data_IF_993395264631
#
_entry.id   IF_993395264631
#
_cell.length_a   1.000
_cell.length_b   1.000
_cell.length_c   1.000
_cell.angle_alpha   90.00
_cell.angle_beta   90.00
_cell.angle_gamma   90.00
#
_symmetry.space_group_name_H-M   'P 1'
#
loop_
_entity.id
_entity.type
_entity.pdbx_description
1 polymer ?
#
# COMPACT_ATOMS: atom_id res chain seq x y z
N UNK A 1 -26.95 8.31 40.80
CA UNK A 1 -25.70 8.71 41.66
C UNK A 1 -25.82 9.78 42.87
N UNK A 2 -25.48 10.00 43.70
CA UNK A 2 -26.21 11.07 44.65
C UNK A 2 -24.93 12.46 43.89
N UNK A 3 -25.20 13.68 43.98
CA UNK A 3 -24.66 14.52 43.59
C UNK A 3 -23.90 14.97 44.74
N UNK A 4 -23.16 14.33 45.22
CA UNK A 4 -21.93 15.31 45.79
C UNK A 4 -21.56 16.58 45.17
N UNK A 5 -21.49 17.50 46.02
CA UNK A 5 -21.26 19.33 45.60
C UNK A 5 -19.94 18.58 46.00
N UNK A 6 -18.64 18.54 44.61
CA UNK A 6 -17.33 18.63 44.63
C UNK A 6 -16.65 19.32 45.03
N UNK A 7 -16.09 19.38 45.89
CA UNK A 7 -15.17 20.38 46.53
C UNK A 7 -14.74 21.16 45.24
N UNK A 8 -14.79 22.77 45.56
CA UNK A 8 -14.31 23.68 44.14
C UNK A 8 -13.06 23.74 44.06
N UNK A 9 -12.32 23.94 45.49
CA UNK A 9 -10.63 23.74 45.31
C UNK A 9 -10.06 22.62 44.95
N UNK A 10 -10.57 21.01 45.36
CA UNK A 10 -10.41 20.32 44.42
C UNK A 10 -10.72 20.35 43.00
N UNK A 11 -11.48 20.39 42.67
CA UNK A 11 -11.92 20.83 41.15
C UNK A 11 -11.05 21.66 40.10
N UNK A 12 -10.57 22.62 41.03
CA UNK A 12 -9.86 23.77 40.68
C UNK A 12 -8.39 23.09 40.28
N UNK A 13 -8.03 22.84 41.48
CA UNK A 13 -6.50 22.18 41.81
C UNK A 13 -6.37 20.94 40.91
N UNK A 14 -7.78 19.90 40.92
CA UNK A 14 -7.37 18.87 39.36
C UNK A 14 -7.00 19.08 37.84
N UNK A 15 -8.10 20.47 37.74
CA UNK A 15 -8.20 20.97 36.34
C UNK A 15 -6.78 21.37 35.95
N UNK A 16 -6.09 22.28 37.08
CA UNK A 16 -4.66 22.86 36.13
C UNK A 16 -4.08 21.58 36.46
N UNK A 17 -3.77 20.62 37.30
CA UNK A 17 -2.81 19.43 37.08
C UNK A 17 -3.04 18.54 35.85
N UNK A 18 -4.45 18.60 35.57
CA UNK A 18 -5.06 17.52 33.98
C UNK A 18 -4.40 18.33 32.94
N UNK A 19 -4.67 19.49 33.02
CA UNK A 19 -4.65 20.82 31.98
C UNK A 19 -2.76 20.55 31.75
N UNK A 20 -2.27 20.93 32.79
CA UNK A 20 -0.06 20.54 32.72
C UNK A 20 -0.02 19.36 32.10
N UNK A 21 -0.61 17.83 32.80
CA UNK A 21 -0.37 16.52 31.94
C UNK A 21 -0.82 16.88 30.69
N UNK A 22 -2.30 16.99 30.58
CA UNK A 22 -2.44 17.08 29.05
C UNK A 22 -1.49 17.91 27.72
N UNK A 23 -0.88 19.37 28.36
CA UNK A 23 0.30 20.00 27.49
C UNK A 23 1.37 19.34 27.44
N UNK A 24 2.16 18.64 28.74
CA UNK A 24 2.97 17.47 28.41
C UNK A 24 3.20 16.74 27.76
N UNK A 25 1.86 15.34 27.40
CA UNK A 25 1.53 14.84 26.72
C UNK A 25 1.54 15.46 25.06
N UNK A 26 0.66 16.53 24.99
CA UNK A 26 0.87 17.19 24.13
C UNK A 26 2.43 17.34 23.22
N UNK A 27 2.89 17.74 23.92
CA UNK A 27 4.46 18.42 23.35
C UNK A 27 4.85 16.82 23.01
N UNK A 28 5.21 15.86 23.84
CA UNK A 28 5.23 14.24 23.77
C UNK A 28 5.08 13.57 21.71
N UNK A 29 3.93 13.86 22.14
CA UNK A 29 2.85 13.72 20.34
C UNK A 29 3.63 14.30 19.51
N UNK A 30 3.34 15.65 19.64
CA UNK A 30 4.28 16.50 18.68
C UNK A 30 6.30 16.71 18.35
N UNK A 31 6.66 15.80 20.06
CA UNK A 31 8.49 15.38 19.29
C UNK A 31 8.09 14.22 18.69
N UNK A 32 7.29 13.42 18.80
CA UNK A 32 7.39 12.20 17.82
C UNK A 32 6.82 12.49 16.59
N UNK A 33 5.96 12.90 16.06
CA UNK A 33 5.15 13.76 15.06
C UNK A 33 5.95 14.36 14.39
N UNK A 34 6.67 15.14 15.03
CA UNK A 34 7.51 15.83 14.21
C UNK A 34 9.04 15.81 14.50
N UNK A 35 9.25 14.47 14.71
CA UNK A 35 10.68 14.17 15.33
C UNK A 35 11.56 14.62 13.69
N UNK A 36 11.55 14.05 12.34
CA UNK A 36 12.24 14.59 11.67
C UNK A 36 12.76 16.70 11.38
N UNK A 37 11.39 16.96 11.48
CA UNK A 37 11.22 18.30 11.18
C UNK A 37 12.32 19.34 12.56
N UNK A 38 12.47 18.08 13.69
CA UNK A 38 13.20 19.04 14.79
C UNK A 38 15.00 18.09 14.79
N UNK A 39 15.02 16.96 14.05
CA UNK A 39 16.71 16.05 14.00
C UNK A 39 16.80 16.12 12.90
N UNK A 40 17.93 15.75 12.83
CA UNK A 40 18.74 14.90 11.36
C UNK A 40 17.87 13.67 10.83
N UNK A 41 17.65 13.26 9.79
CA UNK A 41 17.14 11.86 9.55
C UNK A 41 18.53 10.82 9.83
N UNK A 42 19.96 10.99 10.31
CA UNK A 42 20.75 10.20 10.73
C UNK A 42 20.47 9.21 12.51
N UNK A 43 19.07 10.44 13.39
CA UNK A 43 18.57 9.72 14.15
C UNK A 43 17.86 9.04 14.09
N UNK A 44 17.39 8.66 13.18
CA UNK A 44 16.11 8.12 12.59
C UNK A 44 16.01 6.40 13.41
N UNK A 45 17.52 5.89 13.90
CA UNK A 45 17.73 4.61 14.35
C UNK A 45 16.82 5.09 16.10
N UNK A 46 17.59 6.17 16.56
CA UNK A 46 17.33 6.25 18.31
C UNK A 46 15.85 7.11 18.03
N UNK A 47 15.44 7.07 17.34
CA UNK A 47 13.79 7.75 16.81
C UNK A 47 13.24 7.07 18.35
N UNK A 48 12.43 6.08 18.41
CA UNK A 48 12.07 5.03 18.92
C UNK A 48 12.54 5.47 20.55
N UNK A 49 13.70 5.58 20.74
CA UNK A 49 14.31 5.28 21.74
C UNK A 49 13.90 6.50 22.56
N UNK A 50 14.27 7.79 21.94
CA UNK A 50 13.99 9.09 22.04
C UNK A 50 12.57 9.38 22.80
N UNK A 51 11.59 8.86 22.00
CA UNK A 51 10.40 8.60 22.29
C UNK A 51 10.35 8.16 23.48
N UNK A 52 10.66 7.01 23.69
CA UNK A 52 10.27 6.05 24.93
C UNK A 52 10.60 6.87 26.07
N UNK A 53 12.49 7.57 26.35
CA UNK A 53 12.60 8.14 27.50
C UNK A 53 11.65 9.58 28.07
N UNK A 54 11.28 10.01 27.12
CA UNK A 54 10.65 11.31 27.25
C UNK A 54 9.20 10.80 27.93
N UNK A 55 8.33 9.57 27.30
CA UNK A 55 7.45 8.78 27.79
C UNK A 55 7.65 7.99 29.13
N UNK A 56 8.52 7.44 29.43
CA UNK A 56 8.92 7.27 30.78
C UNK A 56 8.82 8.23 31.61
N UNK A 57 9.63 9.31 31.52
CA UNK A 57 9.78 11.03 32.17
C UNK A 57 8.24 11.31 32.70
N UNK A 58 7.45 11.32 31.50
CA UNK A 58 5.82 11.89 31.68
C UNK A 58 5.25 10.72 32.78
N UNK A 59 4.86 9.38 32.23
CA UNK A 59 4.99 8.51 33.36
C UNK A 59 5.23 8.59 34.88
N UNK A 60 6.28 9.11 34.64
CA UNK A 60 6.78 9.48 36.42
C UNK A 60 5.91 10.80 37.25
N UNK A 61 5.32 11.60 36.35
CA UNK A 61 4.35 12.43 36.81
C UNK A 61 2.97 11.78 37.06
N UNK A 62 2.83 11.27 35.70
CA UNK A 62 1.28 10.67 36.17
C UNK A 62 1.28 9.49 37.58
N UNK A 63 2.07 8.63 37.65
CA UNK A 63 1.74 7.93 39.14
C UNK A 63 1.81 8.29 40.20
N UNK A 64 2.82 9.73 40.36
CA UNK A 64 2.70 10.93 41.64
C UNK A 64 1.51 11.31 41.35
N UNK A 65 0.45 10.68 40.73
CA UNK A 65 -1.01 11.42 40.88
C UNK A 65 -2.03 10.30 41.89
N UNK A 66 -2.40 10.55 42.88
CA UNK A 66 -3.34 9.82 43.24
C UNK A 66 -4.51 10.72 43.35
N UNK A 67 -5.29 9.15 42.14
CA UNK A 67 -6.40 9.35 41.70
C UNK A 67 -7.59 9.50 42.61
N UNK A 68 -7.60 8.75 43.82
CA UNK A 68 -8.53 8.59 44.59
C UNK A 68 -8.76 10.00 45.48
N UNK A 69 -8.06 10.66 46.02
CA UNK A 69 -7.59 11.71 46.55
C UNK A 69 -7.51 13.15 45.84
N UNK A 70 -6.93 13.39 44.62
CA UNK A 70 -6.79 14.49 43.97
C UNK A 70 -7.76 14.89 42.90
N UNK A 71 -8.23 13.43 42.15
CA UNK A 71 -8.97 13.69 41.46
C UNK A 71 -10.63 13.57 41.55
N UNK A 72 -11.30 14.35 41.26
CA UNK A 72 -12.50 14.18 41.67
C UNK A 72 -13.02 13.75 40.15
N UNK A 73 -14.45 12.75 41.19
CA UNK A 73 -15.05 11.38 39.86
C UNK A 73 -15.39 11.89 38.84
N UNK A 74 -15.71 13.13 38.35
CA UNK A 74 -16.74 13.69 37.53
C UNK A 74 -14.88 13.77 36.40
N UNK A 75 -13.81 13.89 36.46
CA UNK A 75 -12.62 14.04 36.21
C UNK A 75 -12.10 12.82 36.14
N UNK A 76 -11.97 11.76 36.62
CA UNK A 76 -11.00 10.66 36.45
C UNK A 76 -11.15 9.89 34.98
N UNK A 77 -12.54 9.82 34.51
CA UNK A 77 -12.02 10.11 32.85
C UNK A 77 -11.08 10.53 32.31
N UNK A 78 -11.17 11.67 32.38
CA UNK A 78 -10.33 12.51 31.45
C UNK A 78 -8.51 11.65 31.81
N UNK A 79 -8.25 12.00 33.56
CA UNK A 79 -7.23 11.19 33.59
C UNK A 79 -7.22 10.00 32.94
N UNK A 80 -7.75 9.01 33.35
CA UNK A 80 -7.37 7.62 32.72
C UNK A 80 -7.26 7.92 30.94
N UNK A 81 -7.53 8.68 30.60
CA UNK A 81 -7.66 9.03 29.02
C UNK A 81 -5.98 9.78 28.63
N UNK A 82 -6.16 10.65 29.40
CA UNK A 82 -4.39 11.04 29.14
C UNK A 82 -3.52 9.74 29.51
N UNK A 83 -3.60 9.08 30.90
CA UNK A 83 -2.59 8.58 31.24
C UNK A 83 -2.40 7.38 30.38
N UNK A 84 -3.44 6.78 29.60
CA UNK A 84 -3.65 5.78 28.61
C UNK A 84 -3.08 5.81 27.36
N UNK A 85 -3.41 7.20 27.08
CA UNK A 85 -2.88 7.75 25.46
C UNK A 85 -1.11 7.80 25.85
N UNK A 86 -0.96 8.35 26.96
CA UNK A 86 0.80 8.61 27.35
C UNK A 86 1.46 6.73 27.03
N UNK A 87 0.53 5.51 27.67
CA UNK A 87 0.95 4.31 27.12
C UNK A 87 1.13 4.22 25.81
N UNK A 88 0.16 4.55 24.94
CA UNK A 88 -0.23 4.29 24.01
C UNK A 88 0.66 5.28 22.71
N UNK A 89 1.45 5.78 23.53
CA UNK A 89 2.42 6.94 22.30
C UNK A 89 3.51 5.75 21.57
N UNK A 90 4.07 4.42 22.13
CA UNK A 90 4.32 4.17 21.64
C UNK A 90 4.27 2.83 19.87
N UNK A 91 5.17 2.21 19.35
CA UNK A 91 4.11 1.50 18.33
C UNK A 91 4.03 0.48 19.02
N UNK A 92 4.93 -0.32 20.15
CA UNK A 92 4.75 -1.73 20.80
C UNK A 92 3.33 -1.43 21.49
N UNK A 93 2.38 -2.61 21.37
CA UNK A 93 1.09 -2.40 22.28
C UNK A 93 1.87 -2.69 23.66
N UNK A 94 1.11 -1.74 24.72
CA UNK A 94 1.45 -1.70 26.24
C UNK A 94 -0.60 -2.25 27.00
N UNK A 95 -0.40 -3.14 27.69
CA UNK A 95 -1.38 -3.24 28.19
C UNK A 95 -2.16 -2.41 29.07
N UNK A 96 -1.44 -1.43 29.82
CA UNK A 96 -1.50 -0.70 30.82
C UNK A 96 -2.43 0.47 29.86
N UNK A 97 -2.38 0.82 29.06
CA UNK A 97 -2.71 1.41 27.99
C UNK A 97 -4.32 1.19 27.58
N UNK A 98 -4.32 -0.16 27.35
CA UNK A 98 -6.09 -0.61 27.67
C UNK A 98 -6.89 -0.99 28.30
N UNK A 99 -5.76 -0.68 30.04
CA UNK A 99 -6.13 -0.86 30.98
C UNK A 99 -7.14 0.65 31.49
N UNK A 100 -6.29 1.43 31.27
CA UNK A 100 -6.32 2.86 31.69
C UNK A 100 -7.86 3.23 30.50
N UNK A 101 -7.33 3.21 29.74
CA UNK A 101 -8.75 3.59 28.37
C UNK A 101 -10.00 2.92 28.21
N UNK A 102 -10.10 1.52 28.77
CA UNK A 102 -11.05 0.93 29.40
C UNK A 102 -11.63 1.28 30.63
N UNK A 103 -11.17 2.13 31.55
CA UNK A 103 -11.95 2.60 32.83
C UNK A 103 -11.90 4.12 32.12
N UNK A 104 -11.45 4.67 31.37
CA UNK A 104 -11.68 5.98 31.10
C UNK A 104 -13.63 5.92 30.06
N UNK A 105 -13.84 5.30 28.64
CA UNK A 105 -14.98 5.01 28.41
C UNK A 105 -16.02 4.54 29.32
N UNK A 106 -15.97 3.82 30.18
CA UNK A 106 -16.83 3.12 31.48
C UNK A 106 -16.75 4.02 32.23
N UNK A 107 -16.31 4.88 32.72
CA UNK A 107 -16.59 6.14 33.29
C UNK A 107 -17.17 7.59 32.37
N UNK A 108 -16.67 7.62 31.52
CA UNK A 108 -17.71 8.58 30.38
C UNK A 108 -17.80 8.15 28.92
N UNK A 109 -18.66 7.39 28.55
CA UNK A 109 -18.83 6.79 27.73
C UNK A 109 -19.27 7.48 26.27
N UNK A 110 -19.55 8.99 26.38
CA UNK A 110 -18.71 10.35 25.52
C UNK A 110 -18.04 10.83 24.95
N UNK A 111 -16.57 9.97 25.83
CA UNK A 111 -15.31 10.63 25.45
C UNK A 111 -15.16 9.71 24.24
N UNK A 112 -15.10 10.77 23.25
CA UNK A 112 -15.15 10.00 22.01
C UNK A 112 -12.71 9.29 21.55
N UNK A 113 -12.34 10.12 22.23
CA UNK A 113 -10.83 10.76 22.00
C UNK A 113 -10.60 9.04 22.62
N UNK A 114 -11.01 8.59 24.04
CA UNK A 114 -10.92 7.30 24.73
C UNK A 114 -11.20 6.37 23.48
N UNK A 115 -12.53 6.35 22.89
CA UNK A 115 -12.61 5.20 22.16
C UNK A 115 -12.01 5.11 20.81
N UNK A 116 -11.34 6.17 20.61
CA UNK A 116 -10.08 6.21 19.42
C UNK A 116 -8.58 5.36 20.04
N UNK A 117 -8.45 6.04 21.12
CA UNK A 117 -7.12 5.10 21.35
C UNK A 117 -6.91 3.88 21.93
N UNK A 118 -8.33 3.70 22.74
CA UNK A 118 -8.41 2.66 23.29
C UNK A 118 -8.97 1.33 22.03
N UNK A 119 -9.92 1.70 20.42
CA UNK A 119 -9.64 0.86 19.63
C UNK A 119 -7.91 0.71 18.61
N UNK A 120 -7.09 1.79 18.90
CA UNK A 120 -5.66 1.49 18.44
C UNK A 120 -4.64 0.82 19.57
N UNK A 121 -5.21 0.66 20.53
CA UNK A 121 -4.68 -0.21 21.88
C UNK A 121 -5.11 -1.49 21.12
N UNK A 122 -6.30 -2.20 20.93
CA UNK A 122 -6.58 -3.28 20.32
C UNK A 122 -5.92 -3.70 19.08
N UNK A 123 -5.92 -2.82 18.07
CA UNK A 123 -5.19 -2.98 16.70
C UNK A 123 -4.04 -3.32 17.08
N UNK A 124 -3.37 -2.22 17.66
CA UNK A 124 -1.84 -3.18 18.16
C UNK A 124 -1.41 -4.32 19.11
N UNK A 125 -2.73 -4.65 19.78
CA UNK A 125 -2.51 -6.16 19.72
C UNK A 125 -3.21 -7.07 19.27
N UNK A 126 -3.16 -6.96 17.59
CA UNK A 126 -4.08 -7.60 16.22
C UNK A 126 -5.46 -7.85 16.63
N UNK A 127 -6.08 -7.52 17.67
CA UNK A 127 -7.09 -7.64 18.03
C UNK A 127 -8.16 -6.85 16.97
N UNK A 128 -8.02 -6.99 16.10
CA UNK A 128 -8.72 -6.34 14.66
C UNK A 128 -10.51 -6.04 15.04
N UNK A 129 -10.99 -7.32 15.51
CA UNK A 129 -12.61 -7.17 15.94
C UNK A 129 -12.49 -6.15 16.94
N UNK A 130 -12.03 -5.93 18.53
CA UNK A 130 -12.52 -5.36 19.59
C UNK A 130 -11.77 -3.76 18.58
N UNK A 131 -10.99 -3.86 18.26
CA UNK A 131 -10.74 -2.54 17.77
C UNK A 131 -11.63 -1.72 16.98
N UNK A 132 -12.11 -2.78 16.13
CA UNK A 132 -13.25 -1.86 15.47
C UNK A 132 -14.29 -1.90 15.97
N UNK A 133 -14.93 -2.64 16.97
CA UNK A 133 -16.10 -2.17 17.99
C UNK A 133 -15.62 -0.70 18.48
N UNK A 134 -14.77 -0.53 18.89
CA UNK A 134 -14.07 0.90 19.42
C UNK A 134 -14.40 1.73 18.74
N UNK A 135 -13.99 1.73 17.60
CA UNK A 135 -14.31 2.77 16.68
C UNK A 135 -15.69 2.96 16.18
N UNK A 136 -16.88 1.87 15.68
CA UNK A 136 -18.24 1.98 15.93
C UNK A 136 -18.58 2.67 16.87
N UNK A 137 -18.08 2.45 18.11
CA UNK A 137 -18.55 3.11 19.35
C UNK A 137 -18.60 4.22 19.79
N UNK A 138 -17.38 4.73 19.26
CA UNK A 138 -16.71 6.23 19.07
C UNK A 138 -18.01 6.98 17.86
N UNK A 139 -18.04 6.63 16.59
CA UNK A 139 -18.87 7.15 15.76
C UNK A 139 -20.64 7.11 16.15
N UNK A 140 -20.75 6.35 17.47
CA UNK A 140 -22.13 6.35 17.73
C UNK A 140 -22.66 7.56 18.17
N UNK A 141 -21.11 8.35 18.88
CA UNK A 141 -21.48 9.47 19.34
C UNK A 141 -21.02 10.79 18.82
N UNK A 142 -19.80 10.34 17.88
CA UNK A 142 -19.08 11.51 17.14
C UNK A 142 -18.58 10.94 15.64
N UNK A 143 -19.10 11.36 15.30
CA UNK A 143 -18.41 11.49 13.64
C UNK A 143 -17.24 12.00 13.46
N UNK A 144 -15.92 12.05 13.60
CA UNK A 144 -14.82 12.14 13.54
C UNK A 144 -13.60 11.16 12.58
N UNK A 145 -12.77 12.37 11.96
CA UNK A 145 -11.78 12.11 11.67
C UNK A 145 -10.67 10.88 11.92
N UNK A 146 -10.11 10.51 12.85
CA UNK A 146 -9.88 10.02 13.15
C UNK A 146 -10.53 8.28 13.37
N UNK A 147 -12.16 8.21 13.69
CA UNK A 147 -12.24 7.19 13.48
C UNK A 147 -12.74 6.87 12.16
N UNK A 148 -13.12 7.57 11.76
CA UNK A 148 -13.23 7.45 9.73
C UNK A 148 -12.08 6.47 9.10
N UNK A 149 -10.95 7.52 9.51
CA UNK A 149 -9.21 6.77 8.91
C UNK A 149 -9.25 5.39 9.40
N UNK A 150 -9.47 4.95 10.62
CA UNK A 150 -9.17 3.74 11.45
C UNK A 150 -9.91 2.65 10.48
N UNK A 151 -11.48 3.26 10.94
CA UNK A 151 -12.67 2.18 9.75
C UNK A 151 -11.90 1.65 8.71
N UNK A 152 -11.95 3.11 7.97
CA UNK A 152 -10.88 2.59 6.38
C UNK A 152 -9.74 1.63 6.31
N UNK A 153 -8.78 1.83 6.98
CA UNK A 153 -7.61 0.76 7.39
C UNK A 153 -8.60 -0.26 7.82
N UNK A 154 -9.51 -0.72 8.89
CA UNK A 154 -10.11 -2.08 9.11
C UNK A 154 -10.36 -2.84 7.80
N UNK A 155 -11.42 -2.35 7.18
CA UNK A 155 -12.36 -2.47 5.90
C UNK A 155 -11.08 -2.80 4.60
N UNK A 156 -9.95 -2.32 4.68
CA UNK A 156 -8.62 -2.88 3.77
C UNK A 156 -7.90 -4.18 4.09
N UNK A 157 -8.25 -4.44 5.05
CA UNK A 157 -7.40 -5.93 6.05
C UNK A 157 -8.69 -6.74 6.06
N UNK A 158 -9.81 -6.47 6.96
CA UNK A 158 -10.72 -7.65 6.40
C UNK A 158 -10.86 -7.87 4.81
N UNK A 159 -11.10 -6.85 3.87
CA UNK A 159 -11.62 -6.98 2.44
C UNK A 159 -10.30 -8.32 2.11
N UNK A 160 -8.93 -8.22 2.24
CA UNK A 160 -7.99 -9.12 2.38
C UNK A 160 -8.79 -10.53 2.09
N UNK A 161 -9.31 -11.10 3.13
CA UNK A 161 -9.87 -12.38 3.55
C UNK A 161 -11.43 -12.68 3.19
N UNK A 162 -11.49 -11.79 2.09
CA UNK A 162 -13.07 -12.00 1.59
C UNK A 162 -13.33 -12.45 0.15
N UNK A 163 -14.41 -13.34 -0.36
CA UNK A 163 -14.62 -13.07 -1.78
C UNK A 163 -14.76 -12.11 -2.46
N UNK A 164 -14.24 -11.94 -3.96
CA UNK A 164 -14.40 -10.68 -4.46
C UNK A 164 -15.25 -9.59 -4.34
N UNK A 165 -16.93 -10.31 -4.64
CA UNK A 165 -18.17 -9.36 -4.25
C UNK A 165 -17.97 -8.66 -3.05
N UNK A 166 -17.75 -9.18 -1.67
CA UNK A 166 -17.75 -8.22 -0.59
C UNK A 166 -16.66 -8.15 -0.53
N UNK A 167 -15.59 -8.25 -0.87
CA UNK A 167 -14.15 -7.63 -0.73
C UNK A 167 -14.26 -6.14 -1.68
N UNK A 168 -15.22 -6.20 -2.67
CA UNK A 168 -15.16 -4.55 -3.41
C UNK A 168 -16.02 -3.70 -2.76
N UNK A 169 -17.26 -4.31 -2.63
CA UNK A 169 -18.22 -3.22 -1.22
C UNK A 169 -17.08 -3.32 0.01
N UNK A 170 -16.57 -3.53 0.84
CA UNK A 170 -15.99 -3.20 1.53
C UNK A 170 -14.47 -2.33 0.95
N UNK A 171 -13.81 -1.97 0.30
CA UNK A 171 -12.71 -1.67 -0.49
C UNK A 171 -13.25 0.12 -0.63
N UNK A 172 -15.24 -0.03 -1.59
CA UNK A 172 -15.60 0.82 -1.93
C UNK A 172 -15.77 1.98 -1.02
N UNK A 173 -16.22 1.12 0.48
CA UNK A 173 -16.80 1.73 1.55
C UNK A 173 -15.90 2.22 2.20
N UNK A 174 -14.43 1.67 2.42
CA UNK A 174 -13.35 2.14 2.84
C UNK A 174 -12.61 3.86 2.42
N UNK A 175 -12.82 3.78 0.40
CA UNK A 175 -12.74 4.87 0.16
C UNK A 175 -13.43 6.13 0.49
N UNK A 176 -14.62 5.61 0.63
CA UNK A 176 -15.89 6.68 1.07
C UNK A 176 -15.70 7.67 2.79
N UNK A 177 -15.11 6.66 3.47
CA UNK A 177 -14.48 6.97 4.81
C UNK A 177 -12.89 7.72 4.90
N UNK A 178 -12.31 7.25 3.79
CA UNK A 178 -10.95 7.99 3.97
C UNK A 178 -11.16 9.44 3.35
N UNK A 179 -12.23 9.42 2.54
CA UNK A 179 -12.86 10.77 1.74
C UNK A 179 -13.52 11.67 2.80
N UNK A 180 -14.20 11.36 3.19
CA UNK A 180 -14.84 12.35 4.52
C UNK A 180 -14.34 12.15 5.18
N UNK A 181 -13.13 11.67 5.85
CA UNK A 181 -12.02 12.16 6.57
C UNK A 181 -11.26 13.07 6.36
N UNK A 182 -10.46 12.96 4.99
CA UNK A 182 -10.42 14.41 4.12
C UNK A 182 -11.27 15.48 4.23
N UNK A 183 -12.30 15.34 4.34
CA UNK A 183 -13.46 16.47 4.23
C UNK A 183 -13.68 17.26 5.27
N UNK A 184 -12.97 16.56 6.21
CA UNK A 184 -13.05 17.31 7.88
C UNK A 184 -11.64 18.29 8.18
N UNK A 185 -10.50 17.50 7.45
CA UNK A 185 -9.34 18.64 7.61
C UNK A 185 -8.59 17.91 6.52
N UNK A 186 -8.46 18.98 5.40
CA UNK A 186 -7.92 19.01 3.81
C UNK A 186 -6.83 19.13 4.04
N UNK A 187 -6.18 19.98 5.44
CA UNK A 187 -4.69 19.98 5.96
C UNK A 187 -3.73 18.22 6.32
N UNK A 188 -4.96 17.54 6.97
CA UNK A 188 -4.47 16.30 7.83
C UNK A 188 -3.56 15.54 6.69
N UNK A 189 -2.23 15.22 6.24
CA UNK A 189 -1.38 14.27 5.78
C UNK A 189 -1.87 12.60 5.91
N UNK A 190 -2.31 12.80 7.22
CA UNK A 190 -2.78 11.08 7.48
C UNK A 190 -3.70 10.82 6.53
N UNK A 191 -4.97 11.66 6.69
CA UNK A 191 -6.18 11.51 6.15
C UNK A 191 -5.46 11.00 4.52
N UNK A 192 -5.02 12.01 4.34
CA UNK A 192 -3.87 11.88 2.84
C UNK A 192 -3.48 10.11 2.49
N UNK A 193 -2.87 9.89 3.51
CA UNK A 193 -2.16 8.49 3.32
C UNK A 193 -3.27 7.65 3.29
N UNK A 194 -4.56 7.72 3.95
CA UNK A 194 -5.25 6.50 4.05
C UNK A 194 -6.35 7.03 2.84
N UNK A 195 -6.70 8.12 2.27
CA UNK A 195 -7.05 7.94 0.57
C UNK A 195 -6.15 7.22 -0.23
N UNK A 196 -5.27 7.40 0.25
CA UNK A 196 -3.97 7.20 -0.98
C UNK A 196 -4.04 5.71 -0.78
N UNK A 197 -4.17 4.80 -0.04
CA UNK A 197 -4.09 3.67 0.56
C UNK A 197 -5.16 3.09 0.27
N UNK A 198 -6.15 3.98 0.28
CA UNK A 198 -7.56 3.10 -0.35
C UNK A 198 -8.01 3.09 -1.52
N UNK A 199 -7.24 4.07 -2.28
CA UNK A 199 -7.40 3.60 -3.79
C UNK A 199 -6.20 3.09 -4.70
N UNK A 200 -5.47 3.04 -3.57
CA UNK A 200 -4.57 1.72 -3.49
C UNK A 200 -4.93 0.37 -4.08
N UNK A 201 -5.64 -0.22 -2.87
CA UNK A 201 -6.48 -1.18 -2.84
C UNK A 201 -7.52 -1.37 -3.49
N UNK A 202 -8.44 -0.17 -3.97
CA UNK A 202 -9.05 -0.37 -5.19
C UNK A 202 -8.48 -0.64 -6.37
N UNK A 203 -7.74 0.16 -6.34
CA UNK A 203 -7.17 -0.47 -7.87
C UNK A 203 -6.61 -1.85 -8.45
N UNK A 204 -6.58 -2.46 -7.33
CA UNK A 204 -6.38 -3.93 -7.36
C UNK A 204 -7.35 -4.99 -7.11
N UNK A 205 -8.13 -4.70 -6.12
CA UNK A 205 -9.54 -5.19 -6.11
C UNK A 205 -10.66 -5.02 -6.75
N UNK A 206 -10.75 -4.05 -7.04
CA UNK A 206 -11.85 -3.47 -8.16
C UNK A 206 -12.14 -3.40 -9.42
N UNK A 207 -10.75 -2.69 -9.87
CA UNK A 207 -10.48 -2.01 -11.53
C UNK A 207 -9.28 -1.80 -11.44
N UNK A 208 -8.35 -1.97 -12.16
CA UNK A 208 -7.00 -1.55 -12.39
C UNK A 208 -7.12 -0.61 -13.36
N UNK A 209 -8.07 0.36 -12.95
CA UNK A 209 -8.17 2.11 -13.80
C UNK A 209 -7.24 2.46 -13.65
N UNK A 210 -6.40 3.52 -14.44
CA UNK A 210 -5.68 3.87 -14.74
C UNK A 210 -5.96 5.52 -13.48
N UNK A 211 -6.95 5.94 -14.25
CA UNK A 211 -7.43 6.83 -13.57
C UNK A 211 -7.71 6.76 -11.82
N UNK A 212 -7.73 5.59 -11.55
CA UNK A 212 -7.68 5.68 -9.79
C UNK A 212 -6.29 5.73 -9.31
N UNK A 213 -5.53 5.32 -9.86
CA UNK A 213 -3.97 5.25 -9.65
C UNK A 213 -3.60 6.36 -9.69
N UNK A 214 -3.61 7.33 -10.60
CA UNK A 214 -3.41 8.90 -10.65
C UNK A 214 -4.24 9.28 -9.35
N UNK A 215 -5.39 9.08 -9.09
CA UNK A 215 -6.18 9.36 -7.79
C UNK A 215 -5.32 9.17 -6.30
N UNK A 216 -4.38 7.88 -6.48
CA UNK A 216 -3.58 7.30 -5.54
C UNK A 216 -2.82 8.37 -5.45
N UNK A 217 -1.75 8.28 -6.41
CA UNK A 217 -0.33 9.44 -6.57
C UNK A 217 -0.91 10.62 -6.21
N UNK A 218 -1.77 11.56 -6.56
CA UNK A 218 -2.65 12.71 -5.70
C UNK A 218 -2.58 12.26 -4.20
N UNK A 219 -3.02 11.66 -3.92
CA UNK A 219 -3.58 11.85 -2.42
C UNK A 219 -2.61 11.83 -1.93
N UNK A 220 -0.89 11.00 -2.18
CA UNK A 220 -0.01 11.07 -1.67
C UNK A 220 0.93 12.25 -1.77
N UNK A 221 0.71 13.10 -3.07
CA UNK A 221 1.30 14.48 -2.98
C UNK A 221 0.98 15.41 -2.45
N UNK A 222 -0.75 15.52 -1.56
CA UNK A 222 -1.14 15.78 -0.91
C UNK A 222 -0.62 15.78 0.96
N UNK A 223 -0.51 14.62 1.09
CA UNK A 223 0.06 14.19 2.40
C UNK A 223 1.16 14.47 2.66
N UNK A 224 2.21 14.85 1.13
CA UNK A 224 3.86 15.67 1.54
C UNK A 224 3.58 17.27 2.08
N UNK A 225 2.33 17.57 1.73
CA UNK A 225 2.37 18.90 2.56
C UNK A 225 2.15 18.97 3.67
N UNK A 226 1.81 18.35 4.63
CA UNK A 226 1.95 17.67 5.88
C UNK A 226 3.12 17.01 6.72
N UNK A 227 4.02 18.14 7.29
CA UNK A 227 5.02 17.76 7.93
C UNK A 227 5.19 16.65 8.85
N UNK A 228 3.69 16.37 9.32
CA UNK A 228 3.95 14.92 10.41
C UNK A 228 3.45 13.55 9.14
N UNK A 229 3.06 13.91 8.08
CA UNK A 229 2.89 12.58 7.51
C UNK A 229 4.26 12.48 6.61
N UNK A 230 5.04 13.59 6.28
CA UNK A 230 6.98 13.65 5.34
C UNK A 230 7.55 12.94 6.16
N UNK A 231 7.35 13.10 7.41
CA UNK A 231 7.98 12.22 8.23
C UNK A 231 7.60 10.31 8.71
N UNK A 232 6.71 10.42 7.93
CA UNK A 232 6.14 8.35 8.26
C UNK A 232 6.85 7.94 6.85
N UNK A 233 7.04 6.68 7.34
CA UNK A 233 8.04 5.43 6.14
C UNK A 233 6.90 5.11 5.38
N UNK A 234 5.49 4.83 6.35
CA UNK A 234 4.65 3.70 5.52
C UNK A 234 4.19 4.55 4.24
N UNK A 235 4.36 6.06 4.22
CA UNK A 235 3.53 6.76 3.22
C UNK A 235 4.63 6.59 1.86
N UNK A 236 5.87 6.38 2.15
CA UNK A 236 6.81 6.27 1.22
C UNK A 236 7.08 4.44 0.43
N UNK A 237 6.65 4.26 1.54
CA UNK A 237 6.22 2.54 1.27
C UNK A 237 5.46 2.15 0.23
N UNK A 238 4.26 2.51 0.71
CA UNK A 238 2.80 2.64 0.21
C UNK A 238 3.28 3.21 -1.28
N UNK A 239 3.52 4.58 -1.61
CA UNK A 239 3.40 5.09 -2.70
C UNK A 239 4.86 4.39 -3.73
N UNK A 240 5.71 3.79 -2.68
CA UNK A 240 6.83 3.28 -3.80
C UNK A 240 6.04 1.58 -4.27
N UNK A 241 4.94 0.99 -3.35
CA UNK A 241 4.64 0.31 -4.14
C UNK A 241 3.74 0.00 -5.30
N UNK A 242 2.61 1.34 -5.50
CA UNK A 242 2.07 1.91 -6.33
C UNK A 242 2.27 2.32 -8.08
N UNK A 243 3.89 2.88 -7.15
CA UNK A 243 4.80 3.33 -8.61
C UNK A 243 5.89 1.84 -9.27
N UNK A 244 6.13 0.82 -8.11
CA UNK A 244 6.39 -0.29 -8.61
C UNK A 244 5.29 -0.98 -9.45
N UNK A 245 4.15 -1.23 -9.56
CA UNK A 245 2.89 -1.76 -9.88
C UNK A 245 2.97 -0.55 -11.42
N UNK A 246 2.89 0.40 -11.11
CA UNK A 246 3.54 1.18 -12.07
C UNK A 246 4.58 0.82 -13.20
N UNK A 247 5.21 -0.20 -12.99
CA UNK A 247 6.93 -0.24 -13.58
C UNK A 247 7.23 1.13 -13.92
N UNK A 248 6.90 2.15 -12.70
CA UNK A 248 7.92 3.56 -12.34
C UNK A 248 9.40 3.43 -11.79
N UNK A 249 10.09 1.93 -11.79
CA UNK A 249 10.90 1.84 -11.35
C UNK A 249 11.92 2.15 -10.87
N UNK A 250 12.35 3.16 -11.05
CA UNK A 250 13.45 4.58 -10.89
C UNK A 250 13.14 4.91 -9.56
N UNK A 251 11.65 5.59 -9.53
CA UNK A 251 10.96 6.40 -8.55
C UNK A 251 10.43 5.51 -7.67
N UNK A 252 9.97 4.40 -7.52
CA UNK A 252 10.00 3.10 -6.63
C UNK A 252 11.07 2.64 -6.02
N UNK A 253 11.93 2.83 -6.54
CA UNK A 253 13.39 2.18 -5.61
C UNK A 253 14.21 3.50 -4.71
N UNK A 254 13.73 5.01 -5.28
CA UNK A 254 14.01 5.71 -4.54
C UNK A 254 12.86 6.52 -3.72
N UNK A 255 12.02 5.62 -3.68
CA UNK A 255 11.10 6.00 -2.85
C UNK A 255 10.98 5.05 -1.42
N UNK A 256 11.49 3.75 -1.82
CA UNK A 256 11.79 2.70 -0.97
C UNK A 256 12.96 3.16 0.05
N UNK A 257 14.09 3.74 -0.45
CA UNK A 257 15.09 4.64 0.13
C UNK A 257 15.06 5.18 0.73
N UNK A 258 13.60 6.45 0.84
CA UNK A 258 13.48 7.31 1.56
C UNK A 258 12.74 6.50 2.75
N UNK A 259 11.98 5.76 2.38
CA UNK A 259 10.99 4.94 3.86
C UNK A 259 12.20 4.31 4.53
N UNK A 260 12.88 3.60 3.55
CA UNK A 260 14.63 3.10 4.66
C UNK A 260 15.01 4.31 5.41
N UNK A 261 15.31 5.25 5.06
CA UNK A 261 16.03 6.34 5.50
C UNK A 261 15.36 6.66 6.87
N UNK A 262 13.77 6.83 7.03
CA UNK A 262 13.02 7.28 8.38
C UNK A 262 12.67 6.06 8.61
N UNK A 263 13.13 4.72 8.88
CA UNK A 263 13.04 3.58 9.86
C UNK A 263 13.79 2.86 8.82
N UNK A 264 15.51 2.75 9.48
CA UNK A 264 15.96 2.04 9.22
C UNK A 264 15.75 0.68 9.65
N UNK A 265 14.91 -0.24 10.93
CA UNK A 265 14.74 -1.01 11.37
C UNK A 265 13.70 -1.44 11.06
N UNK A 266 12.93 -0.73 10.17
CA UNK A 266 11.49 -1.42 9.24
C UNK A 266 12.19 -2.49 7.46
N UNK A 267 12.18 -3.48 7.92
CA UNK A 267 12.77 -4.48 6.55
C UNK A 267 11.86 -4.26 5.83
N UNK A 268 10.67 -4.47 5.40
CA UNK A 268 9.82 -4.69 4.91
C UNK A 268 10.34 -3.38 2.97
N UNK A 269 10.73 -2.48 3.29
CA UNK A 269 10.80 -1.46 2.33
C UNK A 269 12.71 -1.77 1.25
N UNK A 270 13.16 -2.22 2.65
CA UNK A 270 14.61 -3.05 2.03
C UNK A 270 14.60 -4.13 1.31
N UNK A 271 13.78 -4.99 1.93
CA UNK A 271 13.68 -6.17 0.90
C UNK A 271 12.60 -5.96 -0.25
N UNK A 272 11.20 -5.22 -0.25
CA UNK A 272 10.81 -4.98 -1.65
C UNK A 272 11.56 -4.26 -2.36
N UNK A 273 12.37 -3.26 -2.14
CA UNK A 273 13.63 -2.73 -2.84
C UNK A 273 14.70 -3.55 -3.65
N UNK A 274 15.16 -4.39 -2.81
CA UNK A 274 15.74 -5.57 -3.47
C UNK A 274 15.66 -6.81 -3.79
N UNK A 275 14.31 -6.69 -3.94
CA UNK A 275 13.77 -7.93 -4.43
C UNK A 275 13.49 -7.12 -6.19
N UNK A 276 13.04 -6.09 -6.21
CA UNK A 276 12.82 -5.00 -7.35
C UNK A 276 14.31 -5.01 -8.18
N UNK A 277 15.21 -4.70 -7.53
CA UNK A 277 16.51 -4.56 -8.43
C UNK A 277 17.41 -5.73 -8.64
N UNK A 278 16.59 -7.46 -7.98
CA UNK A 278 16.94 -8.53 -8.75
C UNK A 278 16.19 -8.87 -9.90
N UNK A 279 14.73 -8.53 -9.88
CA UNK A 279 14.26 -8.60 -11.12
C UNK A 279 15.02 -7.52 -11.90
N UNK A 280 14.91 -6.39 -11.81
CA UNK A 280 15.41 -5.67 -12.65
C UNK A 280 16.91 -6.15 -13.51
N UNK A 281 17.73 -7.31 -12.86
CA UNK A 281 18.88 -7.31 -13.19
C UNK A 281 18.55 -9.17 -13.95
N UNK A 282 17.79 -9.59 -13.52
CA UNK A 282 17.33 -10.72 -13.96
C UNK A 282 16.49 -10.00 -15.55
N UNK A 283 16.02 -9.08 -15.71
CA UNK A 283 15.15 -8.70 -16.92
C UNK A 283 16.28 -8.47 -17.89
N UNK A 284 17.66 -7.82 -17.71
CA UNK A 284 18.26 -7.16 -18.17
C UNK A 284 19.42 -8.29 -18.96
N UNK A 285 19.72 -9.47 -17.73
CA UNK A 285 20.22 -10.46 -18.45
C UNK A 285 19.23 -11.75 -19.24
N UNK A 286 18.53 -11.58 -19.26
CA UNK A 286 17.64 -12.68 -19.24
C UNK A 286 17.29 -12.19 -21.65
N UNK A 287 17.49 -11.14 -21.36
CA UNK A 287 17.01 -10.32 -22.68
C UNK A 287 18.77 -10.13 -23.35
N UNK A 288 19.67 -10.23 -22.47
CA UNK A 288 20.92 -10.05 -23.27
C UNK A 288 21.53 -11.64 -23.47
N UNK A 289 21.15 -12.68 -22.67
CA UNK A 289 21.15 -14.11 -22.88
C UNK A 289 20.04 -14.98 -23.77
N UNK A 290 19.29 -14.53 -24.15
CA UNK A 290 18.17 -14.63 -24.19
C UNK A 290 17.34 -16.16 -23.98
N UNK A 291 17.58 -16.01 -22.63
CA UNK A 291 17.08 -17.52 -22.17
C UNK A 291 18.65 -18.37 -22.06
N UNK A 292 19.47 -17.49 -22.68
CA UNK A 292 21.00 -18.50 -22.78
C UNK A 292 20.43 -19.87 -23.71
N UNK A 293 19.67 -19.60 -24.94
CA UNK A 293 19.32 -20.12 -25.79
C UNK A 293 20.27 -20.10 -26.80
N UNK A 294 20.69 -21.09 -27.84
CA UNK A 294 21.85 -21.09 -28.82
C UNK A 294 21.20 -20.71 -30.26
N UNK A 295 21.93 -19.72 -30.31
CA UNK A 295 21.30 -18.60 -31.91
C UNK A 295 20.59 -19.86 -32.97
N UNK A 296 21.14 -21.09 -33.09
CA UNK A 296 20.73 -21.79 -34.21
C UNK A 296 19.24 -23.02 -33.56
N UNK A 297 19.69 -22.64 -31.92
CA UNK A 297 18.09 -23.41 -31.26
C UNK A 297 17.21 -22.49 -32.03
N UNK A 298 17.41 -21.46 -31.53
CA UNK A 298 16.48 -20.04 -31.60
C UNK A 298 15.90 -19.65 -32.95
N UNK A 299 16.79 -19.83 -34.15
CA UNK A 299 16.24 -20.11 -35.54
C UNK A 299 15.42 -21.21 -35.75
N UNK A 300 15.81 -22.53 -35.54
CA UNK A 300 14.68 -23.66 -35.43
C UNK A 300 13.67 -23.43 -34.84
N UNK A 301 13.29 -22.65 -34.04
CA UNK A 301 12.43 -22.18 -32.70
C UNK A 301 11.25 -21.64 -33.55
N UNK A 302 11.97 -20.76 -34.43
CA UNK A 302 11.20 -19.42 -35.27
C UNK A 302 10.49 -19.98 -36.47
N UNK A 303 11.27 -20.99 -37.34
CA UNK A 303 11.14 -21.68 -38.85
C UNK A 303 9.98 -22.05 -39.06
N UNK A 304 8.58 -22.47 -38.09
CA UNK A 304 7.65 -22.98 -38.61
C UNK A 304 6.32 -21.90 -37.75
N UNK A 305 6.22 -20.63 -37.77
CA UNK A 305 5.18 -20.02 -37.45
C UNK A 305 4.01 -20.53 -38.15
N UNK A 306 3.08 -21.27 -37.81
CA UNK A 306 1.73 -21.67 -37.73
C UNK A 306 0.90 -20.47 -37.51
N UNK A 307 0.14 -19.50 -38.37
CA UNK A 307 -0.47 -18.52 -38.43
C UNK A 307 -2.01 -19.04 -37.81
N UNK A 308 -1.94 -20.34 -37.10
CA UNK A 308 -2.94 -20.76 -35.92
C UNK A 308 -2.88 -20.33 -34.59
N UNK A 309 -1.60 -20.11 -34.47
CA UNK A 309 -1.10 -19.70 -33.29
C UNK A 309 -1.25 -18.08 -32.82
N UNK A 310 -1.93 -17.53 -33.78
CA UNK A 310 -2.42 -16.11 -33.69
C UNK A 310 -3.85 -15.71 -32.70
N UNK A 311 -4.73 -17.25 -33.46
CA UNK A 311 -6.10 -17.43 -32.64
C UNK A 311 -7.22 -16.82 -33.24
N UNK A 312 -7.61 -16.09 -32.64
CA UNK A 312 -8.65 -14.80 -33.48
C UNK A 312 -7.93 -13.83 -34.06
N UNK A 313 -6.68 -13.46 -33.81
CA UNK A 313 -5.85 -12.29 -34.02
C UNK A 313 -5.15 -12.18 -35.55
N UNK A 314 -5.79 -13.33 -36.52
CA UNK A 314 -5.89 -13.65 -37.74
C UNK A 314 -5.68 -12.39 -38.43
N UNK A 315 -4.61 -12.25 -39.82
CA UNK A 315 -4.96 -11.12 -40.91
C UNK A 315 -6.42 -11.34 -41.01
N UNK A 316 -7.24 -10.03 -41.67
CA UNK A 316 -8.25 -10.07 -42.19
C UNK A 316 -9.72 -10.65 -40.97
N UNK A 317 -9.19 -11.29 -40.06
CA UNK A 317 -10.63 -11.24 -38.48
C UNK A 317 -10.71 -10.00 -38.09
N UNK A 318 -11.97 -9.63 -37.60
CA UNK A 318 -12.46 -8.63 -37.00
C UNK A 318 -12.60 -9.18 -35.32
N UNK A 319 -11.78 -8.94 -34.48
CA UNK A 319 -12.30 -8.60 -33.41
C UNK A 319 -12.46 -8.09 -32.15
N UNK A 320 -12.69 -8.32 -31.09
CA UNK A 320 -13.62 -7.76 -30.45
C UNK A 320 -12.92 -7.31 -28.96
N UNK A 321 -11.72 -6.05 -28.56
CA UNK A 321 -11.05 -6.17 -27.96
C UNK A 321 -11.71 -5.28 -26.99
N UNK A 322 -12.83 -5.21 -26.57
CA UNK A 322 -13.94 -4.80 -25.43
C UNK A 322 -15.59 -4.71 -25.68
N UNK A 323 -15.92 -4.34 -24.72
CA UNK A 323 -17.50 -3.96 -25.09
C UNK A 323 -17.69 -2.59 -26.20
N UNK A 324 -17.98 -3.16 -27.13
CA UNK A 324 -18.16 -2.12 -28.90
C UNK A 324 -16.58 -1.86 -29.02
N UNK A 325 -16.13 -2.73 -29.04
CA UNK A 325 -14.36 -2.39 -30.27
C UNK A 325 -14.29 -3.47 -31.08
N UNK A 326 -14.38 -2.99 -31.74
CA UNK A 326 -14.30 -4.02 -33.08
C UNK A 326 -13.13 -3.53 -34.11
N UNK A 327 -11.47 -4.59 -33.69
CA UNK A 327 -10.61 -3.77 -34.55
C UNK A 327 -9.90 -5.08 -35.88
N UNK A 328 -9.78 -4.42 -36.55
CA UNK A 328 -8.71 -5.33 -37.48
C UNK A 328 -6.93 -5.17 -36.55
N UNK A 329 -6.98 -6.45 -36.83
CA UNK A 329 -4.91 -6.84 -36.22
C UNK A 329 -4.26 -6.90 -37.56
N UNK A 330 -3.18 -5.98 -37.64
CA UNK A 330 -2.03 -6.26 -38.49
C UNK A 330 -1.06 -6.80 -37.83
N UNK A 331 -0.62 -7.86 -38.30
CA UNK A 331 0.73 -8.91 -37.28
C UNK A 331 2.11 -8.03 -37.55
N UNK A 332 2.50 -7.42 -36.65
CA UNK A 332 3.82 -6.93 -36.85
C UNK A 332 5.00 -7.31 -36.06
N UNK A 333 6.37 -7.04 -36.45
CA UNK A 333 7.35 -7.43 -36.31
C UNK A 333 7.83 -6.14 -34.28
N UNK A 334 8.84 -6.98 -33.64
CA UNK A 334 8.83 -7.00 -32.19
C UNK A 334 9.46 -5.15 -32.38
N UNK A 335 10.50 -5.26 -33.56
CA UNK A 335 11.18 -3.76 -33.49
C UNK A 335 10.63 -3.24 -34.40
N UNK A 336 9.24 -3.14 -34.78
CA UNK A 336 8.47 -2.44 -35.73
C UNK A 336 7.52 -1.34 -34.33
N UNK A 337 7.48 -2.15 -33.07
CA UNK A 337 6.74 -1.29 -32.05
C UNK A 337 7.49 -0.10 -31.49
N UNK A 338 6.46 0.49 -31.06
CA UNK A 338 6.76 1.81 -30.89
C UNK A 338 6.49 2.56 -29.24
N UNK A 339 7.14 3.47 -28.66
CA UNK A 339 6.67 3.39 -27.45
C UNK A 339 5.23 4.09 -27.27
N UNK A 340 4.50 3.48 -25.84
CA UNK A 340 3.05 3.56 -26.01
C UNK A 340 2.45 2.90 -26.20
N UNK A 341 1.02 2.81 -26.62
CA UNK A 341 0.32 2.09 -27.38
C UNK A 341 0.23 2.00 -28.63
N UNK A 342 0.20 0.23 -29.15
CA UNK A 342 0.40 0.04 -30.28
C UNK A 342 -0.73 0.09 -31.19
N UNK A 343 -1.94 0.39 -31.22
CA UNK A 343 -3.41 -0.09 -31.59
C UNK A 343 -3.52 -0.44 -32.76
N UNK A 344 -4.22 -1.60 -33.29
CA UNK A 344 -4.39 -2.17 -34.66
C UNK A 344 -3.27 -2.86 -34.60
N UNK A 345 -2.39 -3.39 -34.06
CA UNK A 345 -0.88 -4.09 -34.15
C UNK A 345 -1.05 -5.65 -33.16
N UNK A 346 -1.02 -6.21 -33.68
CA UNK A 346 -0.59 -7.66 -32.95
C UNK A 346 0.96 -8.43 -33.17
N UNK A 347 1.57 -8.56 -32.18
CA UNK A 347 3.12 -9.14 -31.89
C UNK A 347 2.37 -10.90 -32.12
N UNK A 348 3.26 -11.60 -32.61
CA UNK A 348 3.61 -13.30 -32.37
C UNK A 348 4.89 -13.19 -31.77
N UNK A 349 5.09 -13.75 -30.56
CA UNK A 349 6.33 -14.00 -30.20
C UNK A 349 6.60 -15.56 -29.40
N UNK A 350 8.10 -15.92 -29.67
CA UNK A 350 8.22 -16.88 -28.82
C UNK A 350 9.05 -17.20 -27.75
N UNK A 351 8.24 -18.14 -26.28
CA UNK A 351 8.97 -17.56 -25.14
C UNK A 351 10.13 -17.93 -24.48
N UNK A 352 11.35 -17.25 -24.21
CA UNK A 352 12.79 -18.22 -24.30
C UNK A 352 13.14 -18.16 -23.19
N UNK A 353 12.06 -17.31 -21.63
CA UNK A 353 12.93 -17.72 -20.49
C UNK A 353 11.88 -16.78 -19.62
N UNK A 354 11.38 -17.06 -18.44
CA UNK A 354 10.89 -16.82 -17.45
C UNK A 354 12.09 -15.87 -16.24
N UNK A 355 11.29 -15.11 -15.73
CA UNK A 355 11.72 -14.16 -14.48
C UNK A 355 11.04 -14.98 -12.82
N UNK A 356 11.89 -15.86 -12.63
CA UNK A 356 11.02 -16.52 -11.19
C UNK A 356 11.23 -15.23 -10.18
N UNK A 357 10.05 -14.98 -9.36
CA UNK A 357 10.08 -13.93 -8.47
C UNK A 357 9.18 -14.74 -7.31
N UNK A 358 9.20 -14.84 -5.97
CA UNK A 358 8.06 -14.73 -5.43
C UNK A 358 7.01 -14.35 -5.22
N UNK A 359 7.09 -13.33 -5.56
CA UNK A 359 6.22 -13.01 -5.48
C UNK A 359 5.30 -13.13 -6.68
N UNK A 360 4.60 -13.96 -6.78
CA UNK A 360 3.49 -14.02 -8.34
C UNK A 360 3.15 -12.85 -9.64
N UNK A 361 3.10 -11.88 -8.89
CA UNK A 361 2.87 -10.94 -9.97
C UNK A 361 3.73 -9.54 -10.08
N UNK A 362 4.09 -9.15 -10.89
CA UNK A 362 3.62 -9.70 -12.04
C UNK A 362 4.70 -10.97 -12.64
N UNK A 363 3.92 -11.94 -13.40
CA UNK A 363 4.33 -13.37 -14.26
C UNK A 363 4.84 -12.30 -15.26
N UNK A 364 6.50 -12.74 -15.06
CA UNK A 364 7.38 -11.62 -16.60
C UNK A 364 8.46 -13.10 -17.14
N UNK A 365 8.00 -12.73 -17.97
CA UNK A 365 8.40 -13.31 -19.33
C UNK A 365 9.30 -12.47 -20.54
N UNK A 366 10.36 -12.91 -20.98
CA UNK A 366 10.90 -13.34 -22.29
C UNK A 366 10.58 -13.83 -23.67
N UNK A 367 9.98 -12.71 -24.45
CA UNK A 367 9.88 -13.69 -26.01
C UNK A 367 10.51 -12.99 -27.34
N UNK A 368 10.68 -13.74 -28.50
CA UNK A 368 11.32 -13.66 -29.33
C UNK A 368 10.60 -13.81 -30.69
N UNK A 369 10.81 -13.00 -31.22
CA UNK A 369 10.18 -13.13 -32.89
C UNK A 369 11.22 -13.53 -33.80
N UNK A 370 10.70 -13.41 -35.11
CA UNK A 370 11.78 -13.36 -36.66
C UNK A 370 12.80 -11.84 -36.52
N UNK A 371 12.61 -11.14 -35.98
CA UNK A 371 13.46 -9.95 -36.07
C UNK A 371 14.98 -10.35 -35.17
N UNK A 372 14.90 -11.50 -34.60
CA UNK A 372 15.44 -12.19 -33.24
C UNK A 372 15.86 -10.93 -32.00
N UNK A 373 14.86 -9.74 -32.34
CA UNK A 373 14.46 -8.82 -30.96
C UNK A 373 14.10 -9.53 -29.81
N UNK A 374 14.59 -9.42 -28.63
CA UNK A 374 13.89 -10.51 -27.39
C UNK A 374 13.54 -8.79 -26.68
N UNK A 375 12.11 -9.15 -26.04
CA UNK A 375 11.57 -8.40 -25.08
C UNK A 375 10.87 -9.04 -23.98
N UNK A 376 11.00 -8.10 -22.78
CA UNK A 376 10.00 -8.62 -21.31
C UNK A 376 8.92 -8.11 -21.94
N UNK A 377 8.09 -9.05 -20.91
CA UNK A 377 6.17 -9.08 -21.06
C UNK A 377 5.79 -9.21 -19.54
N UNK A 378 5.38 -8.13 -19.14
CA UNK A 378 4.84 -8.71 -17.68
C UNK A 378 3.10 -8.38 -17.33
N UNK A 379 3.32 -9.90 -17.65
CA UNK A 379 1.54 -10.13 -17.10
C UNK A 379 1.02 -10.02 -15.66
N UNK A 380 0.38 -9.09 -15.41
CA UNK A 380 -0.27 -8.96 -13.84
C UNK A 380 -1.91 -9.99 -14.43
N UNK A 381 -2.08 -10.31 -13.12
CA UNK A 381 -3.92 -10.87 -12.78
C UNK A 381 -3.16 -12.11 -13.13
N UNK A 382 -2.35 -12.60 -13.80
CA UNK A 382 -1.72 -14.02 -13.30
C UNK A 382 -2.63 -14.69 -12.32
N UNK A 383 -3.42 -15.84 -12.30
CA UNK A 383 -3.59 -17.16 -11.14
C UNK A 383 -2.21 -17.52 -11.16
N UNK A 384 -1.59 -17.64 -9.64
CA UNK A 384 -0.31 -18.71 -8.75
C UNK A 384 -0.57 -19.12 -9.50
N UNK A 385 0.82 -20.30 -9.94
CA UNK A 385 1.13 -21.16 -10.67
C UNK A 385 0.68 -21.30 -12.12
N UNK A 386 -0.14 -20.38 -12.70
CA UNK A 386 -0.21 -20.32 -14.38
C UNK A 386 0.90 -19.17 -14.83
N UNK A 387 1.06 -19.97 -16.12
CA UNK A 387 1.98 -18.93 -16.72
C UNK A 387 2.47 -19.40 -17.71
N UNK A 388 3.83 -19.05 -18.66
CA UNK A 388 3.67 -19.54 -20.03
C UNK A 388 4.81 -20.26 -19.93
N UNK A 389 5.52 -21.71 -20.74
CA UNK A 389 6.86 -22.08 -20.48
C UNK A 389 7.49 -21.79 -22.01
N UNK A 390 8.94 -22.16 -21.38
CA UNK A 390 9.62 -22.03 -22.29
C UNK A 390 9.22 -22.47 -24.31
N UNK A 391 9.60 -22.05 -25.12
CA UNK A 391 8.81 -22.28 -26.31
C UNK A 391 7.56 -21.99 -27.14
N UNK A 392 6.58 -21.89 -25.62
CA UNK A 392 5.11 -21.44 -25.99
C UNK A 392 5.25 -20.38 -27.05
N UNK A 393 4.65 -20.21 -28.23
CA UNK A 393 4.24 -19.33 -28.75
C UNK A 393 2.88 -18.30 -28.24
N UNK A 394 3.22 -16.77 -28.44
CA UNK A 394 2.38 -15.89 -27.35
C UNK A 394 1.95 -14.96 -28.34
N UNK A 395 0.62 -14.97 -28.52
CA UNK A 395 0.12 -13.65 -29.60
C UNK A 395 -0.35 -12.60 -28.33
N UNK A 396 0.01 -11.12 -28.52
CA UNK A 396 -0.17 -10.12 -27.83
C UNK A 396 -0.78 -8.51 -28.95
N UNK A 397 -1.84 -8.74 -28.36
CA UNK A 397 -2.47 -7.24 -29.51
C UNK A 397 -2.65 -6.18 -28.87
N UNK A 398 -2.24 -5.07 -29.44
CA UNK A 398 -2.15 -3.66 -28.63
C UNK A 398 -1.32 -3.79 -28.14
N UNK A 399 -0.24 -4.35 -28.31
CA UNK A 399 1.29 -4.38 -27.37
C UNK A 399 1.43 -2.78 -26.36
N UNK A 400 1.28 -2.60 -25.55
CA UNK A 400 1.79 -1.17 -24.59
C UNK A 400 3.39 -1.28 -24.21
N UNK A 401 3.88 -0.53 -25.18
CA UNK A 401 5.40 -0.81 -24.69
C UNK A 401 5.48 0.19 -23.47
N UNK A 402 7.00 0.00 -22.81
CA UNK A 402 7.40 1.19 -22.04
C UNK A 402 8.80 0.70 -22.02
N UNK A 403 9.76 1.69 -22.52
CA UNK A 403 11.29 1.78 -21.95
C UNK A 403 11.38 2.45 -20.61
N UNK A 404 12.45 1.50 -20.22
CA UNK A 404 13.05 1.50 -19.03
C UNK A 404 14.46 1.68 -19.03
N UNK A 405 14.77 3.27 -18.39
CA UNK A 405 15.52 3.72 -17.89
C UNK A 405 16.01 3.86 -16.47
N UNK A 406 17.00 3.11 -15.72
CA UNK A 406 16.85 2.89 -14.40
C UNK A 406 18.28 2.99 -13.55
N UNK A 407 18.68 4.10 -13.15
CA UNK A 407 20.25 4.63 -12.70
C UNK A 407 20.02 3.90 -10.96
N UNK A 408 20.84 2.91 -10.71
CA UNK A 408 21.25 2.69 -9.30
C UNK A 408 22.35 3.11 -9.17
N UNK A 409 23.37 3.22 -7.52
CA UNK A 409 24.67 3.38 -7.53
C UNK A 409 25.84 2.51 -8.12
N UNK A 410 24.94 1.15 -7.94
CA UNK A 410 25.89 -0.47 -8.58
C UNK A 410 25.49 -0.70 -10.14
N UNK A 411 24.36 -0.07 -10.51
CA UNK A 411 24.01 -0.62 -11.93
C UNK A 411 23.10 -0.01 -12.67
N UNK A 412 23.41 0.33 -14.04
CA UNK A 412 22.23 0.92 -14.83
C UNK A 412 21.64 -0.29 -15.85
N UNK A 413 20.25 -0.39 -15.50
CA UNK A 413 19.18 -1.24 -15.98
C UNK A 413 18.38 -0.27 -17.07
N UNK A 414 19.03 -0.91 -18.01
CA UNK A 414 17.80 -0.21 -19.96
C UNK A 414 17.44 -1.18 -20.32
N UNK A 415 15.96 -1.19 -20.93
CA UNK A 415 15.75 -2.39 -21.49
C UNK A 415 13.83 -1.74 -21.97
N UNK A 416 13.23 -2.25 -22.82
CA UNK A 416 11.94 -2.43 -23.21
C UNK A 416 10.75 -3.21 -22.82
N UNK A 417 10.09 -3.12 -22.31
CA UNK A 417 8.45 -4.38 -21.57
C UNK A 417 7.31 -3.75 -22.39
N UNK A 418 6.78 -5.26 -22.45
CA UNK A 418 5.44 -5.04 -22.62
C UNK A 418 4.19 -5.07 -21.61
N UNK A 419 3.55 -4.42 -20.80
CA UNK A 419 2.87 -4.63 -19.99
C UNK A 419 1.30 -5.48 -20.86
N UNK A 420 1.00 -6.15 -19.83
CA UNK A 420 -0.36 -6.92 -19.96
C UNK A 420 -0.92 -6.62 -18.69
N UNK A 421 -2.08 -6.06 -18.61
CA UNK A 421 -2.89 -5.97 -17.24
C UNK A 421 -4.21 -7.46 -17.24
N UNK A 422 -4.80 -7.69 -18.63
CA UNK A 422 -5.63 -8.99 -18.43
C UNK A 422 -4.81 -10.11 -19.55
N UNK A 423 -4.36 -11.41 -19.00
CA UNK A 423 -4.04 -11.98 -19.54
C UNK A 423 -5.11 -12.83 -20.42
N UNK A 424 -6.56 -12.48 -20.30
CA UNK A 424 -7.25 -13.25 -21.06
C UNK A 424 -7.45 -12.37 -22.88
N UNK A 425 -6.51 -11.03 -22.95
CA UNK A 425 -6.46 -11.09 -23.93
C UNK A 425 -4.85 -11.48 -25.07
N UNK A 426 -4.45 -12.53 -24.25
CA UNK A 426 -3.51 -13.45 -25.09
C UNK A 426 -3.94 -14.57 -25.60
N UNK A 427 -3.03 -14.92 -26.55
CA UNK A 427 -3.59 -16.59 -27.34
C UNK A 427 -2.25 -17.39 -26.65
N UNK A 428 -1.89 -17.99 -25.53
CA UNK A 428 -0.83 -18.89 -25.66
C UNK A 428 -0.95 -20.35 -26.47
N UNK A 429 0.16 -20.52 -27.70
CA UNK A 429 -0.07 -21.87 -28.33
C UNK A 429 -1.47 -22.15 -29.19
N UNK A 430 -1.97 -20.50 -29.18
CA UNK A 430 -3.18 -20.58 -30.37
C UNK A 430 -4.42 -20.93 -29.60
N UNK A 431 -4.53 -21.02 -27.97
CA UNK A 431 -5.61 -20.63 -27.52
C UNK A 431 -5.77 -19.50 -26.19
N UNK A 432 -6.96 -19.23 -25.99
CA UNK A 432 -6.94 -18.00 -25.31
C UNK A 432 -6.84 -18.54 -24.08
N UNK A 433 -5.93 -17.45 -23.81
CA UNK A 433 -5.93 -17.38 -21.15
C UNK A 433 -6.99 -17.15 -20.90
N UNK A 434 -7.75 -18.43 -20.32
CA UNK A 434 -9.57 -18.67 -19.88
C UNK A 434 -9.52 -18.10 -18.58
N UNK A 435 -10.56 -17.51 -18.15
CA UNK A 435 -11.35 -16.98 -17.14
C UNK A 435 -10.73 -17.62 -15.78
N UNK A 436 -10.75 -18.94 -15.91
CA UNK A 436 -10.13 -19.60 -14.97
C UNK A 436 -8.70 -19.76 -14.21
N UNK A 437 -8.03 -18.84 -14.92
CA UNK A 437 -6.34 -18.72 -14.97
C UNK A 437 -6.27 -17.50 -14.83
N UNK A 438 -7.35 -16.32 -14.26
CA UNK A 438 -6.78 -15.16 -14.07
C UNK A 438 -7.43 -15.50 -12.22
N UNK A 439 -6.55 -14.41 -11.46
CA UNK A 439 -6.50 -13.94 -10.46
C UNK A 439 -6.43 -12.33 -9.89
N UNK A 440 -7.33 -11.77 -9.59
CA UNK A 440 -7.06 -10.28 -9.01
C UNK A 440 -6.23 -10.44 -8.16
N UNK A 441 -4.76 -9.73 -8.34
CA UNK A 441 -3.84 -9.41 -7.58
C UNK A 441 -4.01 -8.70 -6.51
N UNK A 442 -3.70 -9.01 -5.26
CA UNK A 442 -3.80 -8.60 -4.38
C UNK A 442 -3.16 -8.26 -3.28
N UNK A 443 -3.02 -7.03 -3.01
CA UNK A 443 -2.20 -6.10 -2.45
C UNK A 443 -2.71 -5.45 -1.05
N UNK A 444 -2.19 -5.86 -0.18
CA UNK A 444 -2.75 -5.03 1.28
C UNK A 444 -1.75 -4.01 1.54
N UNK A 445 -2.05 -2.50 1.62
CA UNK A 445 -1.61 -1.63 2.04
C UNK A 445 -1.31 -1.62 3.37
N UNK A 446 0.16 -1.41 3.46
CA UNK A 446 0.79 -1.04 5.46
C UNK A 446 0.34 0.07 5.76
N UNK A 447 -0.14 0.09 7.45
CA UNK A 447 -0.59 1.40 7.54
C UNK A 447 0.09 0.86 9.03
N UNK A 448 0.95 1.74 9.99
CA UNK A 448 1.01 1.63 11.56
C UNK A 448 0.27 2.38 11.53
N UNK A 449 -0.53 2.25 12.75
CA UNK A 449 -1.19 3.45 13.58
C UNK A 449 0.13 3.97 14.48
N UNK A 450 0.14 4.68 14.31
CA UNK A 450 1.30 6.02 15.27
C UNK A 450 0.64 6.40 16.05
#
# INVERSE_FOLDING_TARGET
MANEIEDPILLNRAHILLEKLALELQDLYLYRDLFFENHSIDMAKDKHKCVEERKESLLKNFERVNVETQIPFSMRARFYYLEGRCYNVSIKYDARATQCLSKAVKLNPHLVEAWNELGECYWKNINVKEAKACFEGALKHERNRITLRCLSIILRQEAATKKEGDATQMILKSVEFAKEAVSQDTKDGQSWIILGNSYLCQYFTVLQDPAILKQCMSAYRQAYMDPVARGQPDLYYNKAIALKYDEKYSEAIETFDQACRLDPLWMPPDRERTKLRQFLASAVDLLRTRGKIKCKRLATMLQAVDKKMLGDYQPGHIVSLGPKRAVLLEQVRIDALQEGSNEGKVILGRVVGSIHSENAVPFAFAIIDESMKCMIVTAYNWAAGRGTLIGDWVAIPEPQVSSHHVVTPEMTYTFKSIRINNPMTLYVNGRRVERGQVAATRVSSTYEMH
#
